data_IF_332325253257
#
_entry.id   IF_332325253257
#
_cell.length_a   1.000
_cell.length_b   1.000
_cell.length_c   1.000
_cell.angle_alpha   90.00
_cell.angle_beta   90.00
_cell.angle_gamma   90.00
#
_symmetry.space_group_name_H-M   'P 1'
#
loop_
_entity.id
_entity.type
_entity.pdbx_description
1 polymer ?
#
# COMPACT_ATOMS: atom_id res chain seq x y z
N UNK A 1 -11.85 -2.71 -20.61
CA UNK A 1 -10.74 -1.28 -20.55
C UNK A 1 -9.45 -2.04 -20.27
N UNK A 2 -8.76 -2.36 -21.43
CA UNK A 2 -7.65 -2.74 -21.07
C UNK A 2 -6.16 -1.88 -20.66
N UNK A 3 -5.81 -2.02 -19.46
CA UNK A 3 -4.26 -1.54 -19.61
C UNK A 3 -3.39 -2.45 -20.35
N UNK A 4 -2.98 -2.26 -21.60
CA UNK A 4 -3.05 -2.49 -23.20
C UNK A 4 -2.42 -4.34 -22.76
N UNK A 5 -3.24 -5.31 -22.78
CA UNK A 5 -2.40 -7.24 -22.74
C UNK A 5 -1.28 -6.89 -23.74
N UNK A 6 -1.62 -6.08 -24.64
CA UNK A 6 -0.65 -6.25 -25.89
C UNK A 6 0.75 -5.58 -25.40
N UNK A 7 0.84 -4.18 -24.38
CA UNK A 7 1.70 -3.47 -23.73
C UNK A 7 2.97 -4.43 -23.17
N UNK A 8 2.07 -5.66 -22.57
CA UNK A 8 3.18 -5.69 -21.26
C UNK A 8 3.21 -7.80 -21.46
N UNK A 9 2.07 -8.42 -22.40
CA UNK A 9 2.34 -9.80 -22.37
C UNK A 9 3.44 -9.70 -23.37
N UNK A 10 4.51 -10.54 -23.40
CA UNK A 10 5.74 -10.60 -24.59
C UNK A 10 5.27 -11.40 -25.79
N UNK A 11 4.36 -12.29 -25.97
CA UNK A 11 4.11 -13.71 -27.02
C UNK A 11 3.09 -13.18 -27.97
N UNK A 12 2.71 -12.16 -28.09
CA UNK A 12 1.60 -11.97 -28.97
C UNK A 12 2.09 -11.11 -30.25
N UNK A 13 1.86 -11.09 -31.73
CA UNK A 13 2.38 -9.96 -32.12
C UNK A 13 1.53 -8.88 -32.01
N UNK A 14 2.15 -7.63 -31.71
CA UNK A 14 2.26 -6.50 -30.98
C UNK A 14 1.15 -5.85 -31.80
N UNK A 15 -0.50 -6.47 -31.36
CA UNK A 15 -1.25 -5.21 -32.09
C UNK A 15 -1.29 -4.01 -31.01
N UNK A 16 -0.83 -2.91 -32.24
CA UNK A 16 -0.78 -1.60 -31.41
C UNK A 16 -2.51 -1.38 -31.75
N UNK A 17 -3.24 -1.59 -30.22
CA UNK A 17 -5.01 -0.88 -30.42
C UNK A 17 -4.50 0.77 -31.17
N UNK A 18 -5.19 1.65 -31.64
CA UNK A 18 -5.11 2.36 -32.02
C UNK A 18 -5.10 3.50 -30.73
N UNK A 19 -4.26 4.45 -30.52
CA UNK A 19 -4.02 5.42 -29.87
C UNK A 19 -5.44 5.74 -29.21
N UNK A 20 -6.63 6.23 -30.23
CA UNK A 20 -7.78 6.89 -29.65
C UNK A 20 -8.55 5.48 -28.45
N UNK A 21 -7.88 4.59 -28.42
CA UNK A 21 -8.37 3.59 -27.62
C UNK A 21 -7.78 3.87 -26.17
N UNK A 22 -6.72 4.44 -26.09
CA UNK A 22 -6.12 4.67 -24.89
C UNK A 22 -6.43 6.02 -24.54
N UNK A 23 -7.35 6.87 -24.90
CA UNK A 23 -7.10 8.58 -25.10
C UNK A 23 -8.02 8.65 -23.80
N UNK A 24 -8.87 8.10 -23.34
CA UNK A 24 -9.57 8.29 -22.20
C UNK A 24 -8.82 7.85 -20.96
N UNK A 25 -7.70 6.89 -20.95
CA UNK A 25 -6.85 6.05 -19.83
C UNK A 25 -6.14 7.61 -20.00
N UNK A 26 -5.45 7.56 -20.82
CA UNK A 26 -4.34 8.49 -21.05
C UNK A 26 -4.53 10.10 -20.02
N UNK A 27 -5.63 10.43 -20.42
CA UNK A 27 -6.02 11.60 -20.21
C UNK A 27 -6.74 11.88 -18.93
N UNK A 28 -7.22 10.59 -18.65
CA UNK A 28 -7.30 10.30 -16.43
C UNK A 28 -6.08 10.16 -16.41
N UNK A 29 -5.08 9.70 -15.98
CA UNK A 29 -4.00 9.78 -15.72
C UNK A 29 -3.19 11.01 -15.38
N UNK A 30 -3.05 11.72 -16.90
CA UNK A 30 -2.85 12.81 -17.26
C UNK A 30 -3.50 14.14 -15.61
N UNK A 31 -4.80 13.90 -16.14
CA UNK A 31 -5.72 14.99 -15.26
C UNK A 31 -5.57 14.68 -13.69
N UNK A 32 -5.34 13.57 -13.21
CA UNK A 32 -4.46 12.78 -11.79
C UNK A 32 -3.37 12.57 -11.71
N UNK A 33 -2.69 13.07 -12.25
CA UNK A 33 -1.04 12.71 -12.10
C UNK A 33 -0.78 12.74 -10.58
N UNK A 34 -1.63 13.30 -9.66
CA UNK A 34 -0.75 13.80 -8.43
C UNK A 34 -1.32 12.10 -7.62
N UNK A 35 -2.05 11.38 -8.50
CA UNK A 35 -2.36 9.49 -7.59
C UNK A 35 -1.57 8.71 -8.24
N UNK A 36 -0.75 9.26 -8.92
CA UNK A 36 0.34 8.13 -9.78
C UNK A 36 1.51 8.39 -9.76
N UNK A 37 2.32 9.38 -9.48
CA UNK A 37 3.55 10.36 -9.55
C UNK A 37 4.03 9.58 -8.06
N UNK A 38 5.46 9.40 -8.22
CA UNK A 38 5.87 9.40 -6.67
C UNK A 38 5.16 7.81 -5.70
N UNK A 39 4.16 7.33 -6.40
CA UNK A 39 3.11 6.12 -5.90
C UNK A 39 4.38 5.04 -6.02
N UNK A 40 4.48 4.18 -5.04
CA UNK A 40 5.07 2.83 -4.96
C UNK A 40 3.88 1.80 -4.66
N UNK A 41 4.08 0.28 -5.16
CA UNK A 41 3.00 -0.78 -4.58
C UNK A 41 2.99 -0.60 -2.90
N UNK A 42 1.56 -0.86 -2.69
CA UNK A 42 1.98 -1.30 -0.83
C UNK A 42 1.26 -2.49 -0.96
N UNK A 43 2.41 -3.45 -0.37
CA UNK A 43 2.23 -4.66 -0.27
C UNK A 43 2.35 -5.38 1.50
N UNK A 44 2.09 -6.03 1.21
CA UNK A 44 2.27 -7.28 3.00
C UNK A 44 3.21 -7.94 2.44
N UNK A 45 3.39 -8.50 1.33
CA UNK A 45 4.08 -9.52 0.88
C UNK A 45 5.09 -9.58 0.16
N UNK A 46 6.21 -9.76 0.35
CA UNK A 46 7.66 -9.94 -0.46
C UNK A 46 7.87 -11.23 -1.00
N UNK A 47 7.75 -11.31 -2.21
CA UNK A 47 8.35 -12.29 -3.22
C UNK A 47 9.90 -12.45 -3.26
N UNK A 48 10.41 -12.96 -2.31
CA UNK A 48 12.21 -13.39 -2.24
C UNK A 48 12.07 -13.94 -3.70
N UNK A 49 13.27 -13.56 -4.34
CA UNK A 49 13.79 -14.41 -5.61
C UNK A 49 15.41 -14.35 -5.62
N UNK A 50 15.94 -15.36 -5.68
CA UNK A 50 17.27 -15.50 -6.29
C UNK A 50 17.62 -15.22 -7.27
N UNK A 51 18.50 -14.09 -7.88
CA UNK A 51 18.17 -13.53 -9.02
C UNK A 51 19.24 -13.90 -10.01
N UNK A 52 19.86 -15.33 -9.03
CA UNK A 52 20.89 -16.24 -10.13
C UNK A 52 20.30 -17.45 -10.60
N UNK A 53 18.83 -17.68 -9.97
CA UNK A 53 17.98 -18.85 -10.34
C UNK A 53 17.40 -18.62 -11.94
N UNK A 54 16.71 -19.50 -12.07
CA UNK A 54 15.70 -19.01 -13.29
C UNK A 54 14.64 -18.66 -13.15
N UNK A 55 13.93 -17.71 -14.10
CA UNK A 55 13.12 -17.11 -13.97
C UNK A 55 11.65 -17.98 -14.05
N UNK A 56 10.87 -18.76 -14.25
CA UNK A 56 9.91 -20.01 -14.54
C UNK A 56 9.85 -20.53 -12.80
N UNK A 57 10.18 -20.23 -11.84
CA UNK A 57 10.27 -19.99 -10.43
C UNK A 57 9.45 -18.70 -9.95
N UNK A 58 10.02 -17.74 -10.46
CA UNK A 58 9.48 -16.25 -10.34
C UNK A 58 8.02 -16.25 -10.77
N UNK A 59 8.18 -16.60 -11.77
CA UNK A 59 6.80 -16.52 -12.92
C UNK A 59 5.39 -17.07 -11.84
N UNK A 60 6.09 -18.90 -11.63
CA UNK A 60 4.71 -19.26 -11.20
C UNK A 60 4.44 -19.13 -9.85
N UNK A 61 5.35 -18.43 -8.83
CA UNK A 61 5.32 -17.86 -7.07
C UNK A 61 4.58 -16.71 -7.85
N UNK A 62 4.81 -15.62 -8.41
CA UNK A 62 3.86 -14.70 -8.46
C UNK A 62 2.69 -14.69 -9.39
N UNK A 63 2.55 -15.76 -9.90
CA UNK A 63 0.85 -16.04 -10.82
C UNK A 63 0.07 -16.83 -9.80
N UNK A 64 0.81 -17.67 -8.52
CA UNK A 64 0.31 -18.21 -7.48
C UNK A 64 -0.43 -17.12 -6.70
N UNK A 65 0.29 -16.08 -6.55
CA UNK A 65 0.22 -14.77 -5.30
C UNK A 65 -0.46 -14.27 -6.19
N UNK A 66 -0.65 -13.91 -7.39
CA UNK A 66 -1.91 -13.40 -8.23
C UNK A 66 -3.04 -13.68 -8.06
N UNK A 67 -2.60 -15.25 -8.63
CA UNK A 67 -4.37 -15.79 -8.38
C UNK A 67 -5.14 -16.03 -6.92
N UNK A 68 -3.85 -15.50 -5.92
CA UNK A 68 -4.80 -15.47 -4.14
C UNK A 68 -5.04 -14.16 -4.40
N UNK A 69 -5.02 -12.90 -5.11
CA UNK A 69 -5.32 -11.62 -4.83
C UNK A 69 -4.70 -10.91 -4.14
N UNK A 70 -3.49 -11.55 -3.64
CA UNK A 70 -2.27 -10.65 -2.64
C UNK A 70 -1.67 -9.50 -3.48
N UNK A 71 -1.27 -8.69 -3.27
CA UNK A 71 -0.46 -7.42 -3.92
C UNK A 71 1.03 -8.32 -3.25
N UNK A 72 1.99 -8.44 -3.85
CA UNK A 72 3.32 -8.69 -3.22
C UNK A 72 4.34 -7.64 -4.48
N UNK A 73 5.34 -7.42 -3.24
CA UNK A 73 6.75 -6.78 -4.24
C UNK A 73 7.49 -7.58 -4.32
N UNK A 74 8.76 -7.55 -5.90
CA UNK A 74 9.82 -8.80 -5.54
C UNK A 74 10.60 -8.10 -4.91
N UNK A 75 11.30 -9.17 -3.86
CA UNK A 75 12.60 -9.00 -3.09
C UNK A 75 13.76 -9.25 -3.77
N UNK A 76 14.75 -8.93 -4.99
CA UNK A 76 15.75 -9.61 -5.78
C UNK A 76 16.58 -9.35 -4.31
N UNK A 77 17.48 -10.98 -4.61
CA UNK A 77 18.32 -11.00 -3.63
C UNK A 77 19.54 -11.94 -4.65
N UNK A 78 21.03 -11.42 -4.96
CA UNK A 78 21.38 -12.08 -5.89
C UNK A 78 22.83 -11.56 -6.36
N UNK A 79 23.66 -12.14 -7.31
CA UNK A 79 24.88 -11.59 -7.85
C UNK A 79 24.10 -11.24 -9.33
N UNK A 80 23.73 -11.60 -9.96
CA UNK A 80 23.15 -11.66 -10.99
C UNK A 80 22.02 -10.41 -11.33
N UNK A 81 23.09 -9.13 -12.06
CA UNK A 81 22.60 -7.88 -12.83
C UNK A 81 21.15 -7.38 -12.56
N UNK A 82 21.17 -6.30 -11.68
CA UNK A 82 22.47 -6.05 -11.17
C UNK A 82 22.62 -6.88 -9.58
N UNK A 83 23.63 -6.87 -8.77
CA UNK A 83 24.06 -7.22 -8.01
C UNK A 83 23.16 -6.31 -6.66
N UNK A 84 22.25 -7.36 -5.90
CA UNK A 84 21.11 -6.85 -5.14
C UNK A 84 21.38 -7.60 -3.63
N UNK A 85 21.67 -6.38 -3.40
CA UNK A 85 21.52 -7.59 -1.76
C UNK A 85 20.48 -6.06 -1.32
N UNK A 86 19.54 -7.36 -0.40
CA UNK A 86 18.52 -6.65 1.10
C UNK A 86 19.36 -5.91 2.60
N UNK A 87 18.75 -4.95 2.84
CA UNK A 87 18.89 -4.74 4.10
C UNK A 87 18.01 -5.44 5.23
N UNK A 88 18.17 -6.42 6.13
CA UNK A 88 17.46 -7.47 6.60
C UNK A 88 16.00 -6.63 7.46
N UNK A 89 16.62 -5.30 8.11
CA UNK A 89 16.12 -4.45 9.24
C UNK A 89 14.90 -3.54 8.47
N UNK A 90 15.05 -2.88 7.27
CA UNK A 90 14.31 -2.67 6.10
C UNK A 90 13.44 -3.39 5.78
N UNK A 91 13.65 -4.18 5.41
CA UNK A 91 12.97 -5.74 4.27
C UNK A 91 11.69 -6.23 5.78
N UNK A 92 12.20 -6.71 6.71
CA UNK A 92 11.49 -7.59 8.18
C UNK A 92 10.73 -6.43 8.28
N UNK A 93 10.78 -4.48 8.19
CA UNK A 93 9.86 -4.06 8.54
C UNK A 93 8.88 -3.79 8.01
N UNK A 94 9.11 -3.78 6.63
CA UNK A 94 8.09 -3.57 5.47
C UNK A 94 7.31 -4.64 5.26
N UNK A 95 7.57 -6.07 5.37
CA UNK A 95 6.78 -7.40 4.85
C UNK A 95 6.04 -7.82 6.18
N UNK A 96 4.96 -8.26 6.25
CA UNK A 96 4.21 -8.97 7.24
C UNK A 96 4.75 -10.41 7.04
N UNK A 97 4.58 -11.22 5.64
CA UNK A 97 5.12 -12.42 5.56
C UNK A 97 6.29 -11.71 4.33
N UNK A 98 7.38 -13.22 4.17
CA UNK A 98 8.14 -13.37 2.75
C UNK A 98 7.69 -14.90 1.99
N UNK A 99 7.43 -14.89 0.96
CA UNK A 99 7.43 -15.99 -0.03
C UNK A 99 9.14 -16.31 -0.43
N UNK A 100 9.68 -17.14 -0.26
CA UNK A 100 10.32 -17.33 -1.20
C UNK A 100 10.42 -18.49 -2.38
N UNK A 101 10.80 -17.97 -3.33
CA UNK A 101 10.55 -18.61 -4.49
C UNK A 101 11.39 -19.41 -4.97
N UNK A 102 12.49 -19.70 -4.78
CA UNK A 102 13.72 -20.38 -5.07
C UNK A 102 13.80 -21.44 -3.85
N UNK A 103 14.88 -22.39 -4.38
CA UNK A 103 15.19 -23.59 -3.07
C UNK A 103 16.87 -22.53 -2.46
N UNK A 104 16.40 -22.70 -1.36
CA UNK A 104 17.79 -21.58 -0.71
C UNK A 104 19.34 -22.44 -0.80
N UNK A 105 19.30 -23.65 -0.78
CA UNK A 105 20.02 -24.74 -1.09
C UNK A 105 21.14 -24.39 -1.91
N UNK A 106 20.58 -23.59 -2.73
CA UNK A 106 20.94 -23.34 -4.48
C UNK A 106 22.20 -22.42 -4.11
N UNK A 107 21.73 -21.12 -2.99
CA UNK A 107 22.09 -19.84 -2.83
C UNK A 107 23.32 -19.41 -2.47
N UNK A 108 24.16 -18.38 -2.60
CA UNK A 108 25.61 -18.37 -2.23
C UNK A 108 25.59 -18.18 -0.66
N UNK A 109 26.71 -18.74 -0.14
CA UNK A 109 26.49 -18.70 1.58
C UNK A 109 26.60 -17.39 1.94
N UNK A 110 26.78 -16.18 1.25
CA UNK A 110 26.41 -14.99 1.85
C UNK A 110 25.21 -14.78 2.02
N UNK A 111 23.73 -14.93 0.50
CA UNK A 111 22.71 -14.89 0.55
C UNK A 111 21.87 -15.87 1.11
N UNK A 112 22.74 -16.99 1.44
CA UNK A 112 22.00 -17.91 2.88
C UNK A 112 21.89 -17.44 4.12
N UNK A 113 23.12 -16.64 4.61
CA UNK A 113 23.07 -16.29 6.23
C UNK A 113 22.24 -15.07 5.76
N UNK A 114 21.80 -14.21 5.21
CA UNK A 114 20.95 -13.14 5.09
C UNK A 114 19.63 -13.67 4.99
N UNK A 115 18.96 -14.61 4.03
CA UNK A 115 17.69 -15.19 4.35
C UNK A 115 17.69 -15.76 6.01
N UNK A 116 18.36 -16.85 6.56
CA UNK A 116 18.25 -16.90 7.76
C UNK A 116 17.96 -15.82 8.52
N UNK A 117 18.75 -15.31 8.61
CA UNK A 117 18.79 -13.85 9.47
C UNK A 117 17.66 -13.23 9.56
N UNK A 118 17.64 -12.70 8.00
CA UNK A 118 15.46 -12.49 7.46
C UNK A 118 14.50 -12.79 8.29
N UNK A 119 14.79 -14.73 8.26
CA UNK A 119 13.71 -14.94 9.08
C UNK A 119 13.65 -15.16 10.16
N UNK A 120 14.99 -14.71 11.02
CA UNK A 120 14.57 -14.76 12.49
C UNK A 120 13.28 -13.09 13.20
N UNK A 121 13.40 -12.15 11.67
CA UNK A 121 12.28 -11.18 11.96
C UNK A 121 11.57 -10.99 11.37
N UNK A 122 11.02 -11.69 10.51
CA UNK A 122 9.89 -12.30 9.27
C UNK A 122 9.51 -13.49 9.05
N UNK A 123 8.37 -13.98 9.30
CA UNK A 123 7.56 -15.45 8.85
C UNK A 123 8.15 -15.44 7.13
N UNK A 124 9.04 -16.53 6.68
CA UNK A 124 9.50 -16.87 5.98
C UNK A 124 8.81 -18.10 5.13
N UNK A 125 7.80 -18.19 4.06
CA UNK A 125 7.06 -19.22 3.46
C UNK A 125 7.82 -19.60 2.25
N UNK A 126 7.55 -21.08 2.22
CA UNK A 126 8.64 -22.05 1.35
C UNK A 126 7.95 -22.03 -0.11
N UNK A 127 6.20 -21.13 0.35
CA UNK A 127 5.10 -21.86 -1.16
C UNK A 127 4.15 -21.02 -0.87
N UNK A 128 3.43 -19.99 -1.77
CA UNK A 128 2.57 -19.49 -1.57
C UNK A 128 0.87 -20.09 -0.93
N UNK A 129 0.86 -21.21 -1.28
CA UNK A 129 0.10 -22.20 -0.66
C UNK A 129 -0.06 -22.58 0.93
N UNK A 130 1.05 -22.39 1.35
CA UNK A 130 1.38 -22.07 2.88
C UNK A 130 1.52 -20.66 3.43
N UNK A 131 1.04 -19.81 2.72
CA UNK A 131 1.00 -18.19 3.46
C UNK A 131 -0.46 -17.85 3.27
N UNK A 132 -0.51 -17.68 4.88
CA UNK A 132 -1.80 -17.74 5.67
C UNK A 132 -1.87 -15.57 6.38
N UNK A 133 -2.28 -14.90 5.44
CA UNK A 133 -2.95 -13.78 6.45
C UNK A 133 -3.63 -13.72 7.55
N UNK A 134 -3.56 -13.38 8.49
CA UNK A 134 -4.33 -13.52 9.76
C UNK A 134 -4.99 -12.09 9.62
N UNK A 135 -4.53 -10.77 9.16
CA UNK A 135 -5.45 -10.13 8.59
C UNK A 135 -4.92 -9.06 7.22
N UNK A 136 -5.04 -9.49 6.09
CA UNK A 136 -5.07 -9.12 4.69
C UNK A 136 -5.86 -7.54 5.04
N UNK A 137 -4.57 -6.84 4.67
CA UNK A 137 -4.70 -5.49 4.49
C UNK A 137 -6.10 -4.65 3.39
N UNK A 138 -6.41 -5.76 2.32
CA UNK A 138 -7.42 -5.55 1.89
C UNK A 138 -8.39 -6.85 1.77
N UNK A 139 -9.34 -6.86 1.51
CA UNK A 139 -11.02 -8.01 1.03
C UNK A 139 -11.26 -7.73 0.45
N UNK A 140 -11.64 -8.09 -0.29
CA UNK A 140 -12.75 -8.15 -1.53
C UNK A 140 -13.90 -8.92 -1.45
N UNK A 141 -15.18 -8.69 -1.24
CA UNK A 141 -16.19 -9.30 -1.49
C UNK A 141 -17.07 -9.13 -2.38
N UNK A 142 -16.92 -9.73 -3.54
CA UNK A 142 -18.02 -9.58 -4.42
C UNK A 142 -19.41 -9.48 -4.54
N UNK A 143 -19.98 -9.05 -5.27
CA UNK A 143 -21.86 -9.08 -4.67
C UNK A 143 -22.17 -10.46 -6.03
N UNK A 144 -21.41 -10.51 -6.62
CA UNK A 144 -22.23 -11.97 -7.64
C UNK A 144 -20.70 -12.20 -7.94
N UNK A 145 -19.50 -12.83 -7.49
CA UNK A 145 -18.63 -13.09 -7.64
C UNK A 145 -17.35 -13.01 -8.66
N UNK A 146 -17.26 -11.42 -9.59
CA UNK A 146 -16.42 -10.68 -10.49
C UNK A 146 -14.94 -10.72 -9.81
N UNK A 147 -14.25 -11.29 -11.07
CA UNK A 147 -12.83 -11.43 -10.77
C UNK A 147 -12.38 -9.97 -10.18
N UNK A 148 -12.78 -9.36 -9.22
CA UNK A 148 -12.37 -7.80 -8.63
C UNK A 148 -10.98 -8.46 -7.89
N UNK A 149 -9.79 -7.84 -8.46
CA UNK A 149 -8.97 -7.27 -7.85
C UNK A 149 -8.31 -5.91 -7.24
N UNK A 150 -7.83 -5.65 -6.03
CA UNK A 150 -7.47 -4.77 -5.07
C UNK A 150 -5.61 -4.52 -5.34
N UNK A 151 -5.03 -3.34 -6.02
CA UNK A 151 -3.84 -3.14 -5.64
C UNK A 151 -3.50 -1.87 -4.81
N UNK A 152 -3.07 -1.99 -3.72
CA UNK A 152 -2.87 -0.50 -3.42
C UNK A 152 -2.03 -0.02 -3.07
N UNK A 153 -1.40 1.36 -3.20
CA UNK A 153 -0.38 2.14 -3.62
C UNK A 153 -0.46 3.41 -2.51
N UNK A 154 0.61 3.27 -2.15
CA UNK A 154 0.86 4.72 -1.11
C UNK A 154 2.45 5.42 -1.57
N UNK A 155 2.40 6.54 -1.36
CA UNK A 155 2.94 8.12 -1.91
C UNK A 155 4.27 7.65 -0.89
N UNK A 156 5.60 8.03 -1.28
CA UNK A 156 6.72 7.57 -1.11
C UNK A 156 7.49 8.53 -0.14
N UNK A 157 6.70 10.07 -0.23
CA UNK A 157 7.51 10.63 0.61
C UNK A 157 6.75 11.94 1.76
N UNK A 158 5.36 11.53 0.70
CA UNK A 158 4.13 12.58 1.82
C UNK A 158 3.56 11.27 2.58
N UNK A 159 3.15 11.46 3.86
CA UNK A 159 2.23 10.45 4.27
C UNK A 159 0.64 10.97 4.60
N UNK A 160 0.91 12.02 4.66
CA UNK A 160 -0.67 12.60 4.15
C UNK A 160 -1.57 12.33 2.86
N UNK A 161 -0.63 12.18 1.97
CA UNK A 161 -1.06 11.87 0.13
C UNK A 161 -1.89 10.62 0.36
N UNK A 162 -3.43 10.79 -0.20
CA UNK A 162 -4.35 9.95 -0.10
C UNK A 162 -3.70 8.59 -0.42
N UNK A 163 -3.91 7.27 -0.13
CA UNK A 163 -3.94 5.68 -0.47
C UNK A 163 -4.62 5.72 -1.43
N UNK A 164 -3.71 5.40 -2.64
CA UNK A 164 -4.73 4.67 -3.98
C UNK A 164 -4.87 3.52 -4.34
N UNK A 165 -6.08 2.64 -3.98
CA UNK A 165 -6.05 1.38 -4.53
C UNK A 165 -6.54 1.82 -5.87
N UNK A 166 -5.86 0.33 -6.50
CA UNK A 166 -6.73 -0.12 -8.32
C UNK A 166 -7.48 -0.52 -7.92
N UNK A 167 -8.66 -1.02 -8.77
CA UNK A 167 -9.98 -1.67 -8.39
C UNK A 167 -9.60 -2.26 -9.82
N UNK A 168 -9.17 -3.16 -10.38
CA UNK A 168 -8.97 -4.42 -11.39
C UNK A 168 -10.28 -5.02 -11.38
N UNK A 169 -11.10 -4.92 -12.71
CA UNK A 169 -12.19 -6.24 -12.68
C UNK A 169 -11.85 -7.29 -13.60
N UNK A 170 -11.19 -8.28 -13.41
CA UNK A 170 -10.55 -9.60 -14.69
C UNK A 170 -11.42 -10.24 -15.23
N UNK A 171 -13.16 -10.06 -15.09
CA UNK A 171 -13.98 -10.65 -15.77
C UNK A 171 -14.39 -10.20 -17.44
N UNK A 172 -13.19 -10.03 -17.86
CA UNK A 172 -13.08 -9.54 -19.72
C UNK A 172 -13.22 -10.78 -20.15
N UNK A 173 -14.46 -10.43 -20.89
CA UNK A 173 -15.03 -11.07 -21.87
C UNK A 173 -14.81 -10.60 -23.47
N UNK A 174 -13.35 -11.12 -23.95
CA UNK A 174 -13.11 -10.85 -25.01
C UNK A 174 -14.00 -11.41 -26.57
N UNK A 175 -15.13 -12.02 -26.64
CA UNK A 175 -16.06 -11.66 -27.27
C UNK A 175 -16.98 -11.01 -27.35
N UNK A 176 -17.35 -10.25 -26.21
CA UNK A 176 -18.41 -9.38 -26.35
C UNK A 176 -17.58 -7.86 -25.79
N UNK A 177 -16.36 -7.84 -25.83
CA UNK A 177 -15.86 -6.48 -25.35
C UNK A 177 -16.08 -5.63 -24.08
N UNK A 178 -16.68 -6.94 -22.95
CA UNK A 178 -17.26 -6.40 -21.77
C UNK A 178 -16.83 -7.00 -20.41
N UNK A 179 -16.92 -6.69 -19.70
CA UNK A 179 -16.47 -7.28 -18.34
C UNK A 179 -17.95 -7.33 -17.43
N UNK A 180 -18.00 -7.87 -16.61
CA UNK A 180 -19.45 -8.09 -15.41
C UNK A 180 -19.42 -7.20 -14.45
N UNK A 181 -19.71 -5.67 -14.99
CA UNK A 181 -19.97 -4.53 -14.03
C UNK A 181 -20.58 -4.74 -12.67
N UNK A 182 -21.43 -5.96 -12.21
CA UNK A 182 -21.50 -5.90 -10.92
C UNK A 182 -20.32 -4.96 -9.97
N UNK A 183 -21.52 -4.57 -9.03
CA UNK A 183 -20.82 -3.48 -7.90
C UNK A 183 -20.16 -4.92 -7.22
N UNK A 184 -19.40 -4.64 -5.88
CA UNK A 184 -18.49 -5.11 -4.87
C UNK A 184 -18.29 -4.58 -3.60
N UNK A 185 -18.12 -5.38 -2.33
CA UNK A 185 -17.67 -4.38 -1.35
C UNK A 185 -16.13 -4.66 -1.48
N UNK A 186 -15.62 -3.54 -0.72
CA UNK A 186 -14.24 -3.52 -1.15
C UNK A 186 -14.15 -3.34 0.69
N UNK A 187 -12.99 -4.19 1.78
CA UNK A 187 -12.94 -3.97 3.13
C UNK A 187 -11.54 -4.08 3.19
N UNK A 188 -11.20 -2.05 4.18
CA UNK A 188 -9.57 -2.41 3.96
C UNK A 188 -9.75 -2.11 5.38
N UNK A 189 -8.25 -3.02 5.81
CA UNK A 189 -8.13 -2.65 7.76
C UNK A 189 -7.14 -2.11 8.14
N UNK A 190 -7.44 -1.12 9.41
CA UNK A 190 -7.26 -0.33 10.10
C UNK A 190 -5.53 0.46 9.78
N UNK A 191 -5.00 -1.29 10.05
CA UNK A 191 -3.26 -1.50 9.82
C UNK A 191 -2.74 -0.46 8.57
N UNK A 192 -4.22 -0.81 7.42
CA UNK A 192 -3.42 0.36 6.16
C UNK A 192 -3.43 1.58 6.11
N UNK A 193 -4.16 1.98 7.09
CA UNK A 193 -3.64 3.82 7.44
C UNK A 193 -2.61 4.11 7.76
N UNK A 194 -1.59 3.11 8.53
CA UNK A 194 -0.55 3.13 9.80
C UNK A 194 -0.95 4.63 10.46
N UNK A 195 -1.53 4.16 11.58
CA UNK A 195 -2.04 5.28 12.27
C UNK A 195 -2.79 6.72 12.12
N UNK A 196 -3.08 6.56 10.57
CA UNK A 196 -4.54 7.88 10.36
C UNK A 196 -5.56 7.54 10.75
N UNK A 197 -5.94 9.01 10.14
CA UNK A 197 -7.28 8.44 10.57
C UNK A 197 -8.02 8.57 9.19
N UNK A 198 -9.61 7.63 8.66
CA UNK A 198 -9.74 7.65 7.41
C UNK A 198 -10.79 9.02 7.39
N UNK A 199 -10.73 10.12 6.23
CA UNK A 199 -11.24 11.14 5.99
C UNK A 199 -12.61 10.67 5.16
N UNK A 200 -11.97 9.98 3.88
CA UNK A 200 -13.09 10.12 3.12
C UNK A 200 -12.68 8.69 2.17
N UNK A 201 -13.77 8.14 1.23
CA UNK A 201 -13.16 7.32 -0.19
C UNK A 201 -14.18 7.85 -0.83
N UNK A 202 -12.91 7.93 -2.00
CA UNK A 202 -13.54 8.80 -3.08
C UNK A 202 -13.30 7.45 -4.49
N UNK A 203 -14.50 7.47 -5.15
CA UNK A 203 -14.22 6.62 -6.80
C UNK A 203 -14.25 7.58 -8.01
N UNK A 204 -13.12 7.37 -8.68
CA UNK A 204 -12.66 7.82 -9.65
C UNK A 204 -12.62 6.74 -10.66
N UNK A 205 -12.78 6.87 -12.01
CA UNK A 205 -12.67 5.92 -13.31
C UNK A 205 -12.97 6.75 -14.26
N UNK A 206 -12.10 6.85 -15.34
CA UNK A 206 -12.05 7.49 -16.58
C UNK A 206 -12.68 7.78 -17.34
N UNK A 207 -14.44 7.40 -17.30
CA UNK A 207 -15.51 7.46 -17.63
C UNK A 207 -16.40 7.55 -16.73
N UNK A 208 -16.42 7.86 -15.08
CA UNK A 208 -16.81 8.49 -14.17
C UNK A 208 -16.72 9.58 -13.19
N UNK A 209 -17.50 10.74 -13.45
CA UNK A 209 -17.21 11.71 -12.19
C UNK A 209 -16.68 11.08 -11.17
N UNK A 210 -16.05 11.70 -10.03
CA UNK A 210 -15.41 11.03 -9.26
C UNK A 210 -16.69 11.40 -7.88
N UNK A 211 -17.03 10.29 -7.32
CA UNK A 211 -17.79 9.61 -6.51
C UNK A 211 -17.33 9.27 -4.83
N UNK A 212 -18.08 10.11 -3.85
CA UNK A 212 -17.55 9.96 -2.50
C UNK A 212 -18.12 8.75 -2.07
N UNK A 213 -17.65 7.82 -1.67
CA UNK A 213 -18.63 6.56 -1.09
C UNK A 213 -18.89 6.36 0.23
N UNK A 214 -20.19 6.34 0.51
CA UNK A 214 -20.30 6.06 2.00
C UNK A 214 -19.44 4.92 2.73
N UNK A 215 -19.00 5.11 3.71
CA UNK A 215 -17.94 4.34 4.41
C UNK A 215 -18.68 3.43 5.54
N UNK A 216 -18.42 2.36 5.45
CA UNK A 216 -19.27 1.64 7.20
C UNK A 216 -18.11 1.13 8.06
N UNK A 217 -17.68 2.02 9.42
CA UNK A 217 -16.59 1.28 10.24
C UNK A 217 -17.13 -0.20 10.83
N UNK A 218 -16.07 -1.25 10.71
CA UNK A 218 -16.13 -2.63 10.70
C UNK A 218 -14.84 -2.68 11.98
N UNK A 219 -15.07 -3.98 13.00
CA UNK A 219 -14.12 -4.18 14.30
C UNK A 219 -13.04 -4.23 13.48
N UNK A 220 -12.48 -4.49 12.47
CA UNK A 220 -11.07 -4.35 11.52
C UNK A 220 -10.60 -3.03 10.80
N UNK A 221 -11.60 -2.52 10.74
CA UNK A 221 -11.02 -1.27 9.63
C UNK A 221 -12.12 -0.68 9.12
N UNK A 222 -12.61 -0.61 7.61
CA UNK A 222 -13.65 0.39 6.99
C UNK A 222 -14.13 -0.54 5.57
N UNK A 223 -15.40 -0.47 5.81
CA UNK A 223 -15.86 -0.69 4.77
C UNK A 223 -16.41 -0.15 3.36
N UNK A 224 -16.31 0.35 1.77
CA UNK A 224 -16.82 0.78 1.21
C UNK A 224 -17.61 -0.06 -0.06
N UNK A 225 -18.78 0.20 -0.39
CA UNK A 225 -19.95 -0.79 -1.53
C UNK A 225 -19.74 0.26 -2.91
N UNK A 226 -18.95 -0.16 -3.81
CA UNK A 226 -19.00 0.15 -5.23
C UNK A 226 -20.06 -0.39 -5.94
N UNK A 227 -20.86 0.76 -6.52
CA UNK A 227 -22.02 0.13 -7.20
C UNK A 227 -21.56 -0.25 -8.53
N UNK A 228 -20.92 -0.21 -9.06
CA UNK A 228 -20.62 -1.28 -10.13
C UNK A 228 -18.63 -0.79 -10.35
N UNK A 229 -18.39 -2.29 -11.20
CA UNK A 229 -17.07 -2.53 -11.17
C UNK A 229 -16.54 -2.51 -12.27
N UNK A 230 -16.51 -1.13 -13.06
CA UNK A 230 -15.43 -1.50 -14.32
C UNK A 230 -14.25 -1.77 -14.88
N UNK A 231 -13.90 -1.96 -15.86
CA UNK A 231 -12.72 -3.22 -16.47
C UNK A 231 -11.96 -2.48 -15.39
N UNK A 232 -11.46 -0.85 -15.44
CA UNK A 232 -10.23 -0.83 -14.04
C UNK A 232 -11.21 1.03 -13.23
N UNK A 233 -10.54 1.36 -12.23
CA UNK A 233 -10.54 2.44 -11.32
C UNK A 233 -9.98 2.59 -10.26
N UNK A 234 -9.84 3.75 -9.64
CA UNK A 234 -9.14 3.94 -8.33
C UNK A 234 -10.37 4.40 -7.24
N UNK A 235 -9.64 3.46 -6.26
CA UNK A 235 -10.41 4.36 -5.04
C UNK A 235 -9.12 5.04 -4.31
N UNK A 236 -9.69 6.29 -3.77
CA UNK A 236 -8.59 7.10 -3.18
C UNK A 236 -8.87 7.44 -1.73
N UNK A 237 -8.50 7.29 -1.38
CA UNK A 237 -8.80 7.35 0.13
C UNK A 237 -7.89 8.11 0.95
N UNK A 238 -8.81 8.98 1.38
CA UNK A 238 -8.04 10.47 2.16
C UNK A 238 -8.01 10.24 3.79
N UNK A 239 -6.65 10.85 4.03
CA UNK A 239 -6.44 9.95 5.30
C UNK A 239 -5.89 11.58 6.25
N UNK A 240 -5.86 11.64 7.14
CA UNK A 240 -5.29 12.33 8.45
C UNK A 240 -4.22 12.42 9.24
N UNK A 241 -4.05 13.46 10.41
CA UNK A 241 -3.14 12.88 11.38
C UNK A 241 -4.48 12.48 12.23
N UNK A 242 -4.13 11.74 13.26
CA UNK A 242 -4.82 11.94 14.49
C UNK A 242 -4.49 12.66 15.55
N UNK A 243 -4.98 13.69 15.42
CA UNK A 243 -5.18 14.47 16.27
C UNK A 243 -4.85 14.31 18.00
N UNK A 244 -3.33 14.80 18.71
CA UNK A 244 -2.93 14.02 19.63
C UNK A 244 -1.78 12.76 19.89
N UNK A 245 -1.67 11.96 17.95
CA UNK A 245 -0.99 10.89 18.16
C UNK A 245 0.42 11.27 17.93
N UNK A 246 1.00 11.56 18.47
CA UNK A 246 2.53 12.68 18.19
C UNK A 246 3.56 11.19 17.89
N UNK A 247 3.30 9.95 18.32
CA UNK A 247 4.48 8.95 17.61
C UNK A 247 4.02 8.48 16.67
N UNK A 248 2.33 8.40 16.62
CA UNK A 248 1.92 7.81 14.86
C UNK A 248 1.71 6.23 14.92
N UNK A 249 1.30 5.84 16.18
CA UNK A 249 0.97 4.46 15.87
C UNK A 249 -0.59 4.38 16.12
N UNK A 250 -0.92 5.37 15.77
CA UNK A 250 -2.48 5.03 15.57
C UNK A 250 -3.80 4.61 17.08
N UNK A 251 -2.63 5.62 18.02
CA UNK A 251 -3.23 5.77 19.08
C UNK A 251 -2.76 7.00 20.06
N UNK A 252 -4.29 7.93 20.62
CA UNK A 252 -3.66 8.53 21.69
C UNK A 252 -3.62 8.17 23.20
N UNK A 253 -2.13 8.08 22.99
CA UNK A 253 -2.21 7.52 24.98
C UNK A 253 -0.85 8.17 25.63
N UNK A 254 -0.52 7.12 26.48
CA UNK A 254 0.83 7.82 27.41
C UNK A 254 2.04 7.86 26.80
N UNK A 255 2.02 7.14 25.58
CA UNK A 255 3.37 6.97 25.18
C UNK A 255 3.13 8.43 24.13
N UNK A 256 2.53 9.58 23.19
CA UNK A 256 1.84 10.38 23.10
C UNK A 256 2.54 11.56 24.01
N UNK A 257 1.92 11.08 25.45
CA UNK A 257 2.58 12.20 26.46
C UNK A 257 3.63 12.27 26.38
N UNK A 258 4.62 11.16 26.61
CA UNK A 258 6.06 10.81 26.61
C UNK A 258 6.32 11.59 26.21
N UNK A 259 6.23 11.85 24.40
CA UNK A 259 6.72 12.64 23.42
C UNK A 259 6.65 13.88 23.71
N UNK A 260 5.52 14.33 23.87
CA UNK A 260 5.06 16.20 24.25
C UNK A 260 6.16 16.17 25.22
N UNK A 261 6.12 15.57 26.12
CA UNK A 261 7.01 15.81 27.32
C UNK A 261 8.11 15.98 27.14
N UNK A 262 8.69 15.28 26.43
CA UNK A 262 10.20 15.34 25.57
C UNK A 262 10.85 16.62 24.81
N UNK A 263 9.82 16.59 24.35
CA UNK A 263 9.79 17.85 23.38
C UNK A 263 9.50 19.43 24.08
N UNK A 264 8.57 19.21 24.99
CA UNK A 264 8.02 20.56 26.13
C UNK A 264 9.30 20.40 26.82
N UNK A 265 9.75 19.73 27.45
CA UNK A 265 11.37 19.97 28.26
C UNK A 265 12.62 20.95 27.49
N UNK A 266 12.47 20.05 26.04
CA UNK A 266 13.86 21.12 25.33
C UNK A 266 13.27 22.26 24.64
N UNK A 267 12.10 22.06 24.44
CA UNK A 267 11.55 23.08 23.26
C UNK A 267 10.22 23.53 23.92
N UNK A 268 10.61 24.52 24.97
CA UNK A 268 8.74 25.49 25.52
C UNK A 268 9.12 26.86 25.45
N UNK A 269 10.07 27.54 24.50
CA UNK A 269 10.67 28.72 24.68
C UNK A 269 11.09 29.28 23.51
N UNK A 270 9.95 29.60 22.45
CA UNK A 270 10.26 30.39 21.30
C UNK A 270 11.78 30.86 21.23
N UNK A 271 11.87 31.20 22.52
CA UNK A 271 12.93 32.55 21.98
C UNK A 271 14.57 31.45 22.15
N UNK A 272 14.71 30.33 22.38
CA UNK A 272 15.16 29.43 22.62
C UNK A 272 15.85 29.36 21.35
N UNK A 273 17.27 29.43 20.70
CA UNK A 273 17.73 29.11 19.25
C UNK A 273 17.98 27.43 19.40
N UNK A 274 18.16 26.97 20.00
CA UNK A 274 17.78 25.37 20.13
C UNK A 274 16.94 24.83 19.56
N UNK A 275 15.24 25.45 19.17
CA UNK A 275 14.06 25.33 18.71
C UNK A 275 14.20 25.86 17.64
N UNK A 276 14.68 26.40 16.59
CA UNK A 276 14.92 26.97 15.84
C UNK A 276 15.44 26.29 15.04
N UNK A 277 14.28 25.79 13.64
CA UNK A 277 14.74 25.03 12.59
C UNK A 277 14.69 23.48 13.47
N UNK A 278 14.20 22.96 14.13
CA UNK A 278 13.65 22.13 14.60
C UNK A 278 12.52 21.63 14.56
N UNK A 279 12.08 20.16 13.90
CA UNK A 279 11.04 19.76 13.65
C UNK A 279 10.32 19.03 14.72
N UNK A 280 9.51 19.83 15.60
CA UNK A 280 8.73 19.20 16.80
C UNK A 280 8.03 18.24 16.15
N UNK A 281 8.01 17.34 16.65
CA UNK A 281 6.55 16.25 16.58
C UNK A 281 5.02 16.84 16.92
N UNK A 282 5.27 17.21 18.05
CA UNK A 282 3.93 17.56 19.05
C UNK A 282 3.81 19.25 19.05
N UNK A 283 4.53 19.80 17.98
CA UNK A 283 4.06 21.38 17.73
C UNK A 283 2.92 21.36 16.64
N UNK A 284 1.85 20.99 16.99
CA UNK A 284 0.54 20.82 16.40
C UNK A 284 0.10 22.05 15.56
N UNK A 285 0.63 23.30 16.22
CA UNK A 285 -0.07 24.61 15.98
C UNK A 285 0.71 25.29 14.85
N UNK A 286 1.76 24.68 14.71
CA UNK A 286 3.18 25.07 13.63
C UNK A 286 3.71 26.61 14.39
N UNK A 287 3.65 27.08 15.64
CA UNK A 287 4.61 28.05 16.15
C UNK A 287 6.26 28.12 16.46
N UNK A 288 6.58 26.84 16.36
CA UNK A 288 7.92 26.39 16.62
C UNK A 288 8.54 26.22 17.78
N UNK A 289 7.36 25.95 19.00
CA UNK A 289 7.77 25.67 20.09
C UNK A 289 6.39 24.56 20.79
N UNK A 290 7.02 23.84 21.41
CA UNK A 290 5.74 23.21 22.64
C UNK A 290 4.97 23.82 23.64
N UNK A 291 3.96 24.37 23.67
CA UNK A 291 3.00 24.85 24.55
C UNK A 291 1.84 23.90 25.36
N UNK A 292 1.31 24.82 26.29
CA UNK A 292 -0.38 24.29 26.58
C UNK A 292 -1.23 24.04 25.23
N UNK A 293 -1.14 24.62 24.64
CA UNK A 293 -2.23 24.67 23.49
C UNK A 293 -1.32 23.05 22.70
N UNK A 294 -0.01 22.80 22.63
CA UNK A 294 0.03 21.48 21.79
C UNK A 294 -0.57 20.24 22.55
N UNK A 295 -0.46 20.34 24.09
CA UNK A 295 -1.23 19.40 25.06
C UNK A 295 -2.51 19.19 25.05
N UNK A 296 -3.13 20.85 24.69
CA UNK A 296 -4.87 20.22 24.01
C UNK A 296 -4.95 20.00 23.28
N UNK A 297 -4.57 19.40 22.16
CA UNK A 297 -4.50 18.81 20.67
C UNK A 297 -4.33 17.27 21.16
N UNK A 298 -3.77 16.86 21.96
CA UNK A 298 -3.48 15.35 22.71
C UNK A 298 -4.50 14.69 23.46
N UNK A 299 -5.17 15.70 24.11
CA UNK A 299 -6.26 15.53 24.94
C UNK A 299 -7.35 15.39 24.55
N UNK A 300 -7.46 16.19 23.09
CA UNK A 300 -8.93 16.09 22.39
C UNK A 300 -8.58 14.22 21.95
N UNK A 301 -7.43 14.19 21.07
CA UNK A 301 -7.47 12.68 20.68
C UNK A 301 -8.06 11.51 21.99
N UNK A 302 -7.29 11.87 22.90
CA UNK A 302 -7.36 10.58 24.21
C UNK A 302 -8.81 10.17 24.52
N UNK A 303 -9.92 10.98 23.78
CA UNK A 303 -11.71 10.92 24.18
C UNK A 303 -11.67 9.62 23.20
N UNK A 304 -10.85 9.20 22.33
CA UNK A 304 -11.63 8.47 20.70
C UNK A 304 -11.03 7.10 21.41
#
# INVERSE_FOLDING_TARGET
MQCPWNIWAGDGPRLYSHWDNHGAFTHFVRNHRELFDDYRAYSQVGLLWNTDSVMDELDSFGAALYDMKIAFDIVPLGERYPRRTIDVNETASKYDKIVQASDLSSWSQENQVLVNELGEEVDIVSHPNGLSLDNGWINVTPLNAPKIWVLPRKHTSDILAPIVVHVLNRDYDSSTDSVDNTGCSIEFDRQMLKGMDLESVEWLGPQNPTTELAVTETGSGFQVSLPQTPAWSLLKINVSYIPGDFNADGSVDMLDLDVIAAEWLSCSDASNPQCQGQILQSDSNSDGYISYLDFVSLWQGWQQ
#
